data_IF_164750592292
#
_entry.id   IF_164750592292
#
_cell.length_a   1.000
_cell.length_b   1.000
_cell.length_c   1.000
_cell.angle_alpha   90.00
_cell.angle_beta   90.00
_cell.angle_gamma   90.00
#
_symmetry.space_group_name_H-M   'P 1'
#
loop_
_entity.id
_entity.type
_entity.pdbx_description
1 polymer ?
#
# COMPACT_ATOMS: atom_id res chain seq x y z
N UNK A 1 28.45 -14.05 12.27
CA UNK A 1 26.89 -13.62 12.72
C UNK A 1 27.27 -13.25 11.16
N UNK A 2 26.19 -14.39 10.46
CA UNK A 2 26.20 -14.75 9.09
C UNK A 2 25.20 -13.37 8.31
N UNK A 3 25.68 -12.62 7.18
CA UNK A 3 25.08 -11.66 6.51
C UNK A 3 24.16 -12.20 5.87
N UNK A 4 23.23 -12.16 6.24
CA UNK A 4 21.25 -12.73 5.45
C UNK A 4 21.89 -11.84 3.99
N UNK A 5 22.23 -12.24 3.30
CA UNK A 5 22.10 -11.44 2.02
C UNK A 5 21.05 -11.99 0.91
N UNK A 6 19.85 -11.77 1.12
CA UNK A 6 18.45 -12.15 0.63
C UNK A 6 18.74 -11.11 -0.49
N UNK A 7 18.11 -11.26 -1.72
CA UNK A 7 17.61 -10.24 -2.85
C UNK A 7 17.46 -9.00 -2.59
N UNK A 8 17.94 -7.76 -2.69
CA UNK A 8 17.31 -6.49 -2.41
C UNK A 8 15.97 -6.33 -2.88
N UNK A 9 14.95 -5.44 -2.50
CA UNK A 9 13.99 -5.36 -3.29
C UNK A 9 14.00 -4.29 -4.85
N UNK A 10 12.93 -4.24 -5.53
CA UNK A 10 13.26 -3.62 -6.67
C UNK A 10 13.57 -2.13 -6.58
N UNK A 11 14.78 -1.66 -6.66
CA UNK A 11 14.60 -0.29 -6.67
C UNK A 11 14.27 0.76 -8.01
N UNK A 12 13.95 0.43 -9.20
CA UNK A 12 13.93 1.42 -10.24
C UNK A 12 11.87 1.44 -10.13
N UNK A 13 12.23 2.53 -10.26
CA UNK A 13 10.47 3.44 -10.49
C UNK A 13 9.79 3.10 -9.21
N UNK A 14 11.13 3.19 -7.87
CA UNK A 14 10.25 3.41 -6.34
C UNK A 14 10.40 4.70 -6.18
N UNK A 15 9.10 5.24 -5.77
CA UNK A 15 9.08 6.53 -5.62
C UNK A 15 8.60 7.09 -3.85
N UNK A 16 8.06 5.95 -3.80
CA UNK A 16 7.48 5.67 -2.15
C UNK A 16 7.81 4.42 -1.34
N UNK A 17 8.91 4.61 -0.65
CA UNK A 17 8.79 3.32 0.55
C UNK A 17 8.86 3.81 2.09
N UNK A 18 7.65 3.14 2.96
CA UNK A 18 7.78 3.05 4.71
C UNK A 18 8.12 1.54 5.19
N UNK A 19 8.97 1.41 6.23
CA UNK A 19 9.05 0.16 6.64
C UNK A 19 9.02 0.02 8.47
N UNK A 20 7.51 -0.47 8.71
CA UNK A 20 7.75 -0.01 10.18
C UNK A 20 8.44 -0.82 11.21
N UNK A 21 9.22 -1.70 10.63
CA UNK A 21 10.17 -2.83 11.52
C UNK A 21 11.65 -2.05 11.02
N UNK A 22 11.83 -0.80 10.15
CA UNK A 22 13.05 -0.10 9.98
C UNK A 22 13.85 1.03 10.76
N UNK A 23 14.51 1.02 11.62
CA UNK A 23 14.79 2.25 12.55
C UNK A 23 14.99 3.20 11.42
N UNK A 24 15.29 3.21 10.55
CA UNK A 24 15.43 4.37 9.72
C UNK A 24 14.22 4.86 9.01
N UNK A 25 13.38 4.45 9.44
CA UNK A 25 12.28 4.76 8.41
C UNK A 25 11.04 4.71 9.93
N UNK A 26 11.09 3.99 10.64
CA UNK A 26 10.61 4.69 12.25
C UNK A 26 11.46 4.42 13.35
N UNK A 27 11.92 5.14 14.44
CA UNK A 27 12.97 4.73 14.98
C UNK A 27 12.21 3.84 16.06
N UNK A 28 10.63 4.10 16.62
CA UNK A 28 10.46 3.18 17.16
C UNK A 28 9.39 3.82 18.44
N UNK A 29 9.76 5.34 18.07
CA UNK A 29 8.37 6.58 19.01
C UNK A 29 8.84 7.48 18.10
N UNK A 30 7.64 8.63 18.37
CA UNK A 30 7.43 9.83 17.58
C UNK A 30 6.01 9.64 16.81
N UNK A 31 6.03 10.82 15.96
CA UNK A 31 4.77 10.68 14.96
C UNK A 31 5.20 10.62 13.55
N UNK A 32 6.58 10.62 12.80
CA UNK A 32 7.01 10.75 11.55
C UNK A 32 7.17 8.98 10.98
N UNK A 33 7.01 8.53 9.82
CA UNK A 33 7.13 7.53 9.24
C UNK A 33 8.21 8.11 8.65
N UNK A 34 9.08 7.92 8.22
CA UNK A 34 10.14 8.35 7.31
C UNK A 34 10.43 7.45 5.98
N UNK A 35 10.11 8.12 4.88
CA UNK A 35 10.02 7.45 3.53
C UNK A 35 11.81 7.51 3.15
N UNK A 36 12.08 5.95 2.67
CA UNK A 36 13.33 5.34 2.23
C UNK A 36 13.35 5.22 0.72
N UNK A 37 12.35 6.30 0.42
CA UNK A 37 12.71 6.18 -1.26
C UNK A 37 13.87 7.16 -1.66
N UNK A 38 13.59 8.27 -0.99
CA UNK A 38 14.63 9.57 -1.11
C UNK A 38 13.80 10.43 -1.56
N UNK A 39 12.48 10.23 -1.71
CA UNK A 39 11.76 11.42 -2.24
C UNK A 39 11.24 12.44 -1.83
N UNK A 40 11.29 12.08 0.34
CA UNK A 40 10.60 12.78 0.89
C UNK A 40 9.06 13.11 1.21
N UNK A 41 8.66 11.95 1.12
CA UNK A 41 7.21 11.60 1.45
C UNK A 41 6.92 11.25 2.95
N UNK A 42 7.59 11.83 3.83
CA UNK A 42 7.42 11.64 5.30
C UNK A 42 6.12 11.67 5.89
N UNK A 43 5.42 10.53 6.30
CA UNK A 43 4.36 10.17 6.84
C UNK A 43 3.92 10.64 8.39
N UNK A 44 3.16 11.92 8.50
CA UNK A 44 2.97 12.07 9.72
C UNK A 44 1.81 11.29 10.43
N UNK A 45 1.44 10.94 11.55
CA UNK A 45 0.44 10.40 12.55
C UNK A 45 -0.26 11.29 13.15
N UNK A 46 -1.74 11.00 12.46
CA UNK A 46 -3.03 11.64 12.91
C UNK A 46 -3.52 10.57 13.78
N UNK A 47 -3.94 11.62 14.83
CA UNK A 47 -4.77 10.66 15.76
C UNK A 47 -3.74 9.50 16.47
N UNK A 48 -4.21 8.56 16.87
CA UNK A 48 -3.48 7.50 17.47
C UNK A 48 -2.99 6.42 17.17
N UNK A 49 -2.52 6.01 16.42
CA UNK A 49 -1.57 4.61 15.70
C UNK A 49 -1.01 3.88 16.57
N UNK A 50 -1.32 2.59 16.85
CA UNK A 50 -0.03 2.11 17.43
C UNK A 50 1.33 1.33 16.70
N UNK A 51 2.27 1.38 17.46
CA UNK A 51 3.48 0.99 16.88
C UNK A 51 3.80 -0.15 17.84
N UNK A 52 4.16 -1.33 17.00
CA UNK A 52 4.61 -2.65 17.70
C UNK A 52 6.25 -2.84 17.36
N UNK A 53 6.89 -3.63 18.19
CA UNK A 53 8.68 -3.59 18.08
C UNK A 53 8.79 -5.04 17.26
N UNK A 54 7.95 -5.82 16.72
CA UNK A 54 7.28 -6.62 16.07
C UNK A 54 7.71 -6.20 14.34
N UNK A 55 7.63 -4.69 14.67
CA UNK A 55 7.60 -4.07 12.94
C UNK A 55 6.40 -3.96 12.17
N UNK A 56 5.48 -3.55 12.88
CA UNK A 56 3.87 -3.50 11.98
C UNK A 56 2.95 -1.51 12.89
N UNK A 57 2.42 -1.29 12.28
CA UNK A 57 1.39 -0.50 13.12
C UNK A 57 0.22 -1.29 12.84
N UNK A 58 -0.35 -0.69 14.14
CA UNK A 58 -1.74 -1.08 13.81
C UNK A 58 -3.02 0.66 14.59
N UNK A 59 -4.29 -0.39 14.78
CA UNK A 59 -5.07 1.16 16.01
C UNK A 59 -5.69 1.62 14.82
N UNK A 60 -5.94 1.54 13.30
CA UNK A 60 -6.14 2.48 12.50
C UNK A 60 -7.65 2.35 13.05
N UNK A 61 -8.21 3.58 12.35
CA UNK A 61 -9.33 4.16 12.32
C UNK A 61 -9.63 5.50 11.78
N UNK A 62 -11.18 5.88 11.79
CA UNK A 62 -11.16 7.50 11.01
C UNK A 62 -10.54 8.50 10.75
N UNK A 63 -10.49 8.17 12.73
CA UNK A 63 -9.46 10.08 12.87
C UNK A 63 -7.60 8.66 13.36
N UNK A 64 -7.32 7.78 13.11
CA UNK A 64 -5.86 7.35 13.47
C UNK A 64 -5.43 6.48 11.83
N UNK A 65 -4.17 7.27 11.34
CA UNK A 65 -4.10 6.89 10.10
C UNK A 65 -2.44 7.98 10.15
N UNK A 66 -1.77 7.35 8.98
CA UNK A 66 -0.82 8.47 8.70
C UNK A 66 -1.07 8.84 7.37
N UNK A 67 -0.55 10.64 7.41
CA UNK A 67 -0.91 11.49 6.04
C UNK A 67 0.88 12.14 5.80
N UNK A 68 0.75 12.18 4.52
CA UNK A 68 1.56 12.87 3.71
C UNK A 68 1.18 14.50 3.66
N UNK A 69 2.04 15.23 4.51
CA UNK A 69 1.53 16.52 4.46
C UNK A 69 2.56 17.30 3.35
N UNK A 70 3.76 16.77 2.75
CA UNK A 70 4.43 17.30 1.33
C UNK A 70 3.20 17.23 0.50
N UNK A 71 3.53 18.35 -0.47
CA UNK A 71 3.62 17.82 -2.01
C UNK A 71 4.06 16.66 -2.59
N UNK A 72 3.68 15.56 -2.88
CA UNK A 72 3.49 14.53 -4.39
C UNK A 72 3.83 14.45 -5.48
N UNK A 73 2.89 15.69 -5.87
CA UNK A 73 2.74 16.08 -7.43
C UNK A 73 3.96 15.72 -8.33
N UNK A 74 4.20 15.06 -9.30
CA UNK A 74 5.58 14.96 -9.76
C UNK A 74 6.00 13.79 -9.49
N UNK A 75 5.78 13.00 -8.38
CA UNK A 75 6.47 12.04 -7.37
C UNK A 75 5.88 10.53 -7.80
N UNK A 76 4.31 10.83 -6.83
CA UNK A 76 3.27 9.60 -7.01
C UNK A 76 2.71 9.85 -8.16
N UNK A 77 2.61 8.72 -8.98
CA UNK A 77 1.67 8.39 -10.17
C UNK A 77 0.08 9.20 -10.29
N UNK A 78 -0.08 10.42 -11.05
CA UNK A 78 -1.56 10.54 -11.35
C UNK A 78 -1.90 10.23 -12.49
N UNK A 79 -2.96 10.85 -12.41
CA UNK A 79 -3.97 10.56 -13.70
C UNK A 79 -4.10 9.13 -14.39
N UNK A 80 -3.63 9.00 -15.08
CA UNK A 80 -3.92 7.16 -15.69
C UNK A 80 -2.21 6.96 -15.87
N UNK A 81 -1.26 7.52 -15.00
CA UNK A 81 -0.52 6.90 -15.27
C UNK A 81 -0.05 5.35 -14.75
N UNK A 82 0.62 4.84 -15.36
CA UNK A 82 1.36 3.38 -15.37
C UNK A 82 1.96 3.50 -13.57
N UNK A 83 1.20 2.51 -12.90
CA UNK A 83 2.19 1.83 -11.18
C UNK A 83 1.90 0.70 -10.97
N UNK A 84 2.20 0.84 -9.51
CA UNK A 84 2.72 -0.61 -8.89
C UNK A 84 2.50 -0.26 -7.08
N UNK A 85 1.50 -0.42 -6.54
CA UNK A 85 1.38 -0.44 -4.83
C UNK A 85 1.63 -2.39 -4.62
N UNK A 86 2.89 -2.37 -3.54
CA UNK A 86 2.93 -3.57 -2.60
C UNK A 86 2.90 -2.54 -1.50
N UNK A 87 2.18 -3.67 -0.39
CA UNK A 87 1.99 -3.42 1.19
C UNK A 87 2.36 -5.18 1.72
N UNK A 88 3.03 -5.15 2.67
CA UNK A 88 2.91 -6.32 3.46
C UNK A 88 2.18 -6.03 4.79
N UNK A 89 1.12 -7.03 5.37
CA UNK A 89 -0.12 -6.39 6.04
C UNK A 89 -0.51 -8.12 6.41
N UNK A 90 -1.16 -7.81 7.75
CA UNK A 90 -1.71 -8.85 8.37
C UNK A 90 -3.60 -8.29 8.17
N UNK A 91 -4.42 -8.65 7.37
CA UNK A 91 -5.64 -8.37 7.75
C UNK A 91 -6.46 -8.72 8.77
N UNK A 92 -6.83 -8.04 9.67
CA UNK A 92 -7.57 -7.99 11.23
C UNK A 92 -9.28 -8.55 10.32
N UNK A 93 -9.53 -7.80 9.92
CA UNK A 93 -10.84 -7.98 9.08
C UNK A 93 -11.15 -7.92 7.64
N UNK A 94 -11.75 -8.79 7.42
CA UNK A 94 -11.91 -9.42 5.58
C UNK A 94 -13.09 -8.73 5.40
N UNK A 95 -14.61 -8.32 6.06
CA UNK A 95 -15.49 -7.87 4.98
C UNK A 95 -15.58 -6.32 5.35
N UNK A 96 -16.10 -5.86 4.41
CA UNK A 96 -15.96 -4.73 3.52
C UNK A 96 -14.90 -4.23 3.10
N UNK A 97 -14.21 -2.81 2.69
CA UNK A 97 -13.45 -2.16 2.57
C UNK A 97 -12.07 -1.99 3.60
N UNK A 98 -11.45 -2.40 3.73
CA UNK A 98 -9.70 -2.33 4.04
C UNK A 98 -9.19 -1.46 3.42
N UNK A 99 -8.54 -0.22 3.54
CA UNK A 99 -7.70 0.73 2.88
C UNK A 99 -6.25 0.40 3.57
N UNK A 100 -5.48 -0.12 2.88
CA UNK A 100 -3.74 -0.06 3.06
C UNK A 100 -3.60 1.36 2.48
N UNK A 101 -3.64 1.81 1.42
CA UNK A 101 -3.47 2.79 1.29
C UNK A 101 -3.91 3.66 0.06
N UNK A 102 -4.08 4.95 0.25
CA UNK A 102 -5.06 5.61 -0.46
C UNK A 102 -4.78 7.27 -0.84
N UNK A 103 -4.34 7.40 -2.11
CA UNK A 103 -3.86 9.21 -2.47
C UNK A 103 -4.80 9.73 -3.66
N UNK A 104 -4.56 10.87 -3.90
CA UNK A 104 -5.39 11.78 -4.51
C UNK A 104 -6.55 12.61 -3.98
N UNK A 105 -8.02 12.48 -4.63
CA UNK A 105 -8.58 13.70 -3.92
C UNK A 105 -10.00 12.63 -4.13
N UNK A 106 -11.12 12.75 -2.91
CA UNK A 106 -12.49 12.16 -2.61
C UNK A 106 -13.43 12.63 -3.66
N UNK A 107 -13.01 12.97 -5.13
CA UNK A 107 -14.25 12.72 -6.22
C UNK A 107 -14.22 11.59 -6.97
N UNK A 108 -15.29 11.49 -7.30
CA UNK A 108 -15.34 10.30 -8.06
C UNK A 108 -14.27 9.82 -9.15
N UNK A 109 -13.73 8.83 -9.02
CA UNK A 109 -12.16 8.11 -10.45
C UNK A 109 -11.01 9.28 -9.69
N UNK A 110 -10.77 9.84 -8.99
CA UNK A 110 -9.95 11.16 -8.67
C UNK A 110 -8.76 10.21 -7.74
N UNK A 111 -9.14 9.20 -7.03
CA UNK A 111 -8.25 8.89 -5.98
C UNK A 111 -7.55 7.37 -6.59
N UNK A 112 -6.83 6.76 -5.56
CA UNK A 112 -6.31 5.71 -6.33
C UNK A 112 -5.73 4.97 -4.91
N UNK A 113 -6.04 3.72 -4.59
CA UNK A 113 -5.07 3.00 -3.54
C UNK A 113 -5.39 1.63 -3.42
N UNK A 114 -4.44 1.10 -2.31
CA UNK A 114 -4.49 -0.60 -2.23
C UNK A 114 -5.72 -0.50 -1.17
N UNK A 115 -6.56 -1.61 -1.40
CA UNK A 115 -7.76 -2.00 -0.48
C UNK A 115 -7.85 -3.39 -0.35
N UNK A 116 -8.65 -4.42 0.52
CA UNK A 116 -9.58 -5.35 0.37
C UNK A 116 -10.73 -5.20 0.58
N UNK A 117 -11.45 -5.38 -0.13
CA UNK A 117 -12.96 -5.66 -0.27
C UNK A 117 -13.35 -6.97 -0.49
N UNK A 118 -14.39 -7.48 0.96
CA UNK A 118 -14.40 -8.70 1.55
C UNK A 118 -13.37 -9.60 1.11
N UNK A 119 -11.96 -9.40 1.01
CA UNK A 119 -10.58 -9.79 1.47
C UNK A 119 -10.23 -10.08 0.11
N UNK A 120 -11.01 -9.57 -1.00
CA UNK A 120 -10.26 -9.78 -2.43
C UNK A 120 -9.19 -8.67 -2.48
N UNK A 121 -8.34 -8.48 -3.13
CA UNK A 121 -7.63 -7.55 -3.89
C UNK A 121 -8.33 -6.45 -4.72
N UNK A 122 -8.09 -4.75 -4.21
CA UNK A 122 -8.94 -3.93 -4.75
C UNK A 122 -7.78 -2.87 -5.68
N UNK A 123 -8.30 -2.27 -6.69
CA UNK A 123 -7.56 -0.99 -6.36
C UNK A 123 -8.91 -0.01 -5.81
N UNK A 124 -8.79 0.69 -5.16
CA UNK A 124 -9.78 1.48 -4.52
C UNK A 124 -9.26 3.03 -5.44
N UNK A 125 -10.42 3.77 -6.07
CA UNK A 125 -10.46 4.66 -6.94
C UNK A 125 -11.58 5.85 -6.52
N UNK A 126 -11.94 5.94 -5.85
CA UNK A 126 -13.35 6.62 -4.96
C UNK A 126 -14.74 6.56 -5.96
N UNK A 127 -15.63 6.09 -5.62
CA UNK A 127 -16.51 5.67 -6.60
C UNK A 127 -16.70 4.43 -6.72
N UNK A 128 -15.62 4.29 -7.33
CA UNK A 128 -15.48 3.18 -8.56
C UNK A 128 -14.27 2.03 -7.92
N UNK A 129 -13.78 1.08 -8.41
CA UNK A 129 -13.05 -0.03 -7.82
C UNK A 129 -12.67 -1.02 -9.16
N UNK A 130 -11.89 -1.31 -8.87
CA UNK A 130 -11.56 -3.07 -9.35
C UNK A 130 -11.43 -3.94 -8.84
N UNK A 131 -11.87 -4.68 -8.85
CA UNK A 131 -11.75 -5.74 -7.77
C UNK A 131 -11.56 -7.74 -8.59
N UNK A 132 -10.76 -8.27 -7.91
CA UNK A 132 -9.98 -8.90 -8.26
C UNK A 132 -11.23 -10.34 -7.59
N UNK A 133 -10.79 -11.22 -7.70
CA UNK A 133 -10.94 -12.91 -7.31
C UNK A 133 -9.93 -13.07 -6.45
N UNK A 134 -8.92 -13.13 -6.23
CA UNK A 134 -7.34 -13.27 -5.36
C UNK A 134 -7.90 -12.51 -4.14
N UNK A 135 -7.83 -13.01 -2.74
CA UNK A 135 -7.88 -12.49 -1.70
C UNK A 135 -7.42 -13.24 -0.33
N UNK A 136 -7.30 -12.74 0.58
CA UNK A 136 -6.90 -13.25 2.11
C UNK A 136 -8.17 -14.04 2.27
N UNK A 137 -7.97 -15.74 2.59
CA UNK A 137 -9.12 -16.53 3.36
C UNK A 137 -9.37 -16.62 4.45
N UNK A 138 -8.30 -16.00 5.47
CA UNK A 138 -7.88 -15.90 6.67
C UNK A 138 -7.41 -14.74 7.49
N UNK A 139 -8.12 -14.35 8.72
CA UNK A 139 -7.62 -12.90 9.33
C UNK A 139 -6.32 -13.64 9.93
N UNK A 140 -5.29 -13.14 10.29
CA UNK A 140 -3.94 -13.25 10.84
C UNK A 140 -3.12 -13.87 10.26
N UNK A 141 -3.37 -13.58 8.83
CA UNK A 141 -2.07 -14.03 8.02
C UNK A 141 -1.67 -12.83 7.44
N UNK A 142 -0.17 -12.97 7.41
CA UNK A 142 0.41 -11.89 6.67
C UNK A 142 0.65 -12.34 5.51
N UNK A 143 0.52 -11.45 4.69
CA UNK A 143 0.64 -11.37 3.26
C UNK A 143 1.16 -10.53 2.35
N UNK A 144 1.66 -10.41 1.33
CA UNK A 144 1.99 -9.54 0.10
C UNK A 144 0.94 -9.13 -0.68
N UNK A 145 0.54 -7.78 -0.50
CA UNK A 145 -0.41 -7.86 -1.71
C UNK A 145 0.08 -6.68 -2.59
N UNK A 146 0.16 -6.61 -3.43
CA UNK A 146 -0.11 -5.89 -4.90
C UNK A 146 -1.08 -5.57 -6.04
N UNK A 147 -1.45 -4.39 -6.61
CA UNK A 147 -2.10 -3.46 -7.31
C UNK A 147 -0.97 -3.49 -8.42
N UNK A 148 -1.35 -3.30 -9.43
CA UNK A 148 -0.58 -2.97 -10.93
C UNK A 148 -1.32 -2.60 -11.77
N UNK A 149 -1.64 -1.02 -11.90
CA UNK A 149 -1.99 -0.57 -12.94
C UNK A 149 -1.16 -0.11 -14.29
N UNK A 150 -1.27 -0.93 -15.45
CA UNK A 150 -1.31 -0.13 -16.54
C UNK A 150 -2.10 0.65 -17.60
N UNK A 151 -1.34 1.84 -18.06
CA UNK A 151 -1.76 2.91 -18.71
C UNK A 151 -2.88 2.46 -19.98
N UNK A 152 -3.74 1.95 -20.06
CA UNK A 152 -4.97 1.92 -21.18
C UNK A 152 -5.21 0.49 -21.32
N UNK A 153 -4.49 -0.33 -20.16
CA UNK A 153 -4.52 -1.83 -20.86
C UNK A 153 -4.60 -2.80 -19.79
N UNK A 154 -4.79 -2.56 -18.46
CA UNK A 154 -5.35 -3.53 -17.94
C UNK A 154 -4.96 -3.27 -16.42
N UNK A 155 -5.62 -3.93 -15.42
CA UNK A 155 -4.99 -4.21 -13.82
C UNK A 155 -4.90 -5.31 -13.63
N UNK A 156 -3.39 -5.93 -12.64
CA UNK A 156 -3.11 -6.89 -12.10
C UNK A 156 -3.10 -6.85 -11.05
N UNK A 157 -3.75 -7.47 -10.19
CA UNK A 157 -3.56 -8.13 -8.55
C UNK A 157 -3.34 -9.08 -8.26
N UNK A 158 -2.84 -8.96 -6.48
CA UNK A 158 -1.73 -10.48 -6.18
C UNK A 158 -1.62 -10.32 -5.08
N UNK A 159 -1.41 -11.60 -4.54
CA UNK A 159 -1.39 -11.95 -2.98
C UNK A 159 0.02 -12.66 -3.24
N UNK A 160 0.87 -12.74 -2.45
CA UNK A 160 1.98 -12.75 -2.29
C UNK A 160 2.73 -13.02 -3.91
N UNK A 161 2.95 -14.64 -4.54
CA UNK A 161 3.08 -14.72 -5.83
C UNK A 161 2.26 -15.37 -6.94
N UNK A 162 1.17 -15.22 -6.26
CA UNK A 162 -0.02 -15.39 -7.18
C UNK A 162 -0.71 -14.48 -7.67
N UNK A 163 -1.30 -14.41 -8.83
CA UNK A 163 -1.53 -12.98 -9.82
C UNK A 163 -3.06 -13.57 -10.31
N UNK A 164 -3.79 -12.32 -10.80
CA UNK A 164 -4.69 -12.33 -11.55
C UNK A 164 -4.78 -10.81 -12.50
N UNK A 165 -5.35 -11.05 -13.73
CA UNK A 165 -5.50 -9.98 -14.96
C UNK A 165 -6.74 -9.43 -14.49
N UNK A 166 -7.29 -8.38 -14.77
CA UNK A 166 -8.50 -7.96 -14.61
C UNK A 166 -8.67 -6.86 -15.67
N UNK A 167 -9.80 -7.48 -17.03
CA UNK A 167 -9.80 -8.03 -18.12
C UNK A 167 -10.76 -6.47 -18.22
N UNK A 168 -12.10 -5.86 -17.25
CA UNK A 168 -12.96 -5.26 -17.32
C UNK A 168 -11.86 -4.01 -16.22
N UNK A 169 -11.70 -3.07 -16.84
CA UNK A 169 -10.90 -1.75 -15.90
C UNK A 169 -11.41 -0.50 -16.40
N UNK A 170 -11.59 -0.02 -14.62
CA UNK A 170 -12.11 2.14 -14.95
C UNK A 170 -10.43 2.46 -14.91
N UNK A 171 -10.74 3.09 -15.89
CA UNK A 171 -8.99 3.93 -16.06
C UNK A 171 -8.70 4.93 -14.65
N UNK A 172 -7.56 4.76 -14.71
CA UNK A 172 -7.54 6.06 -13.81
C UNK A 172 -7.32 7.35 -14.03
N UNK A 173 -7.72 8.14 -13.46
CA UNK A 173 -7.62 9.78 -13.35
C UNK A 173 -7.46 10.22 -11.99
N UNK A 174 -6.64 9.85 -11.23
CA UNK A 174 -6.03 10.04 -9.95
C UNK A 174 -5.34 11.99 -9.72
N UNK A 175 -5.67 12.62 -9.15
CA UNK A 175 -5.46 13.88 -9.20
C UNK A 175 -4.53 14.29 -8.42
N UNK A 176 -3.51 15.02 -8.28
CA UNK A 176 -2.69 15.49 -7.82
C UNK A 176 -2.67 16.28 -7.02
N UNK A 177 -1.45 16.00 -5.72
CA UNK A 177 -1.64 17.36 -4.57
C UNK A 177 -2.68 17.59 -3.58
N UNK A 178 -3.31 15.62 -3.63
CA UNK A 178 -4.41 16.70 -2.53
C UNK A 178 -4.30 15.96 -1.57
N UNK A 179 -4.43 14.73 -1.46
CA UNK A 179 -3.65 13.83 0.39
C UNK A 179 -3.52 12.08 -0.36
N UNK A 180 -2.66 11.96 1.02
CA UNK A 180 -1.92 10.73 0.53
C UNK A 180 -1.87 9.77 1.83
N UNK A 181 -2.69 9.23 2.36
CA UNK A 181 -2.93 8.14 3.46
C UNK A 181 -2.04 7.23 3.58
N UNK A 182 -1.91 6.58 4.36
CA UNK A 182 -2.13 4.85 5.13
C UNK A 182 -2.59 4.86 6.00
N UNK A 183 -3.34 3.52 5.83
CA UNK A 183 -4.43 3.02 7.02
C UNK A 183 -5.18 3.30 7.23
N UNK A 184 -6.19 4.44 6.27
CA UNK A 184 -7.35 4.92 5.75
C UNK A 184 -7.75 5.36 4.93
N UNK A 185 -8.97 5.85 4.40
CA UNK A 185 -9.52 6.00 3.14
C UNK A 185 -9.50 7.75 3.55
N UNK A 186 -9.03 8.21 2.38
CA UNK A 186 -9.25 9.60 1.72
C UNK A 186 -10.74 10.34 2.72
N UNK A 187 -10.62 11.29 3.01
CA UNK A 187 -12.17 12.22 3.49
C UNK A 187 -12.49 11.50 5.05
N UNK A 188 -12.13 11.31 6.34
CA UNK A 188 -12.61 10.92 7.23
C UNK A 188 -13.35 9.51 6.88
N UNK A 189 -13.25 8.51 5.65
CA UNK A 189 -14.45 7.71 5.46
C UNK A 189 -14.57 6.74 6.46
N UNK A 190 -15.64 5.81 6.52
CA UNK A 190 -15.48 4.85 7.21
C UNK A 190 -15.14 3.82 7.16
N UNK A 191 -13.81 3.76 6.62
CA UNK A 191 -13.23 2.62 6.00
C UNK A 191 -11.82 2.40 6.03
N UNK A 192 -10.90 1.75 7.04
CA UNK A 192 -9.68 1.66 7.24
C UNK A 192 -9.32 0.20 7.15
N UNK A 193 -7.79 -0.33 8.01
CA UNK A 193 -7.74 -1.12 8.05
C UNK A 193 -7.66 -1.62 9.54
N UNK A 194 -9.55 -1.94 9.62
CA UNK A 194 -9.65 -2.88 10.81
C UNK A 194 -9.27 -3.81 11.39
N UNK A 195 -8.82 -3.70 12.62
CA UNK A 195 -7.63 -4.65 13.14
C UNK A 195 -6.75 -5.10 12.66
N UNK A 196 -6.04 -4.69 11.39
CA UNK A 196 -5.04 -5.22 10.85
C UNK A 196 -4.13 -4.60 11.16
N UNK A 197 -2.84 -4.98 10.70
CA UNK A 197 -1.10 -4.87 11.05
C UNK A 197 -0.92 -4.38 9.31
N UNK A 198 -0.08 -3.59 9.02
CA UNK A 198 0.77 -2.94 7.63
C UNK A 198 2.42 -2.87 8.43
N UNK A 199 2.89 -3.41 8.00
CA UNK A 199 4.43 -3.62 8.30
C UNK A 199 4.91 -2.82 7.59
N UNK A 200 4.66 -2.90 5.91
CA UNK A 200 5.62 -1.99 5.02
C UNK A 200 4.68 -1.53 3.50
N UNK A 201 4.79 -0.51 3.16
CA UNK A 201 4.36 0.05 2.00
C UNK A 201 5.51 0.47 1.05
N UNK A 202 4.93 0.33 -0.14
CA UNK A 202 6.26 0.41 -1.26
C UNK A 202 5.41 0.65 -3.09
N UNK A 203 5.55 1.76 -3.35
CA UNK A 203 4.83 2.40 -4.40
C UNK A 203 5.79 2.99 -5.87
N UNK A 204 5.40 2.48 -6.79
CA UNK A 204 6.31 2.62 -8.45
C UNK A 204 5.69 3.58 -8.82
N UNK A 205 6.34 3.82 -9.70
CA UNK A 205 5.88 4.77 -10.97
C UNK A 205 5.76 3.79 -12.23
N UNK A 206 6.05 2.93 -12.09
CA UNK A 206 5.66 1.93 -13.04
C UNK A 206 4.91 1.11 -13.29
N UNK A 207 4.75 -0.05 -13.93
CA UNK A 207 4.07 -1.14 -13.86
C UNK A 207 5.44 -2.06 -13.55
N UNK A 208 5.68 -3.10 -12.79
CA UNK A 208 6.57 -3.91 -12.00
C UNK A 208 6.34 -5.68 -12.73
N UNK A 209 6.92 -6.38 -13.67
CA UNK A 209 7.16 -7.41 -14.15
C UNK A 209 6.09 -8.74 -12.95
N UNK A 210 6.49 -9.65 -13.57
CA UNK A 210 6.12 -10.71 -12.43
C UNK A 210 7.37 -11.02 -11.58
N UNK A 211 8.74 -11.55 -12.47
CA UNK A 211 9.51 -11.49 -11.75
C UNK A 211 10.55 -10.55 -11.01
N UNK A 212 9.56 -9.22 -10.93
CA UNK A 212 10.34 -8.44 -9.54
C UNK A 212 9.29 -8.28 -8.64
N UNK A 213 7.64 -8.64 -9.34
CA UNK A 213 7.31 -8.97 -7.48
C UNK A 213 7.54 -10.08 -7.01
N UNK A 214 8.17 -10.89 -7.53
CA UNK A 214 8.65 -12.22 -7.05
C UNK A 214 9.81 -11.94 -6.24
N UNK A 215 11.03 -11.26 -7.02
CA UNK A 215 11.68 -10.80 -6.66
C UNK A 215 11.55 -9.87 -4.96
N UNK A 216 11.15 -8.66 -4.88
CA UNK A 216 10.11 -8.62 -3.76
C UNK A 216 9.80 -9.17 -2.40
N UNK A 217 9.01 -10.25 -3.09
CA UNK A 217 8.55 -11.59 -2.08
C UNK A 217 9.83 -12.10 -1.56
N UNK A 218 10.69 -12.31 -2.67
CA UNK A 218 11.78 -13.29 -1.79
C UNK A 218 12.86 -12.14 -0.60
N UNK A 219 12.88 -10.78 -1.24
CA UNK A 219 13.81 -9.89 -0.30
C UNK A 219 12.64 -10.00 1.07
N UNK A 220 11.36 -9.96 1.00
CA UNK A 220 10.86 -9.80 2.62
C UNK A 220 10.11 -10.72 3.11
N UNK A 221 9.93 -12.00 2.33
CA UNK A 221 9.55 -13.21 2.57
C UNK A 221 10.26 -13.65 4.12
N UNK A 222 11.13 -13.97 3.81
CA UNK A 222 12.62 -14.46 5.34
C UNK A 222 11.94 -13.92 6.34
N UNK A 223 11.62 -12.06 6.52
CA UNK A 223 11.62 -11.22 7.76
C UNK A 223 10.02 -11.01 8.33
N UNK A 224 9.26 -11.26 7.33
CA UNK A 224 7.73 -11.48 7.97
C UNK A 224 6.95 -12.27 7.83
N UNK A 225 7.65 -13.52 7.28
CA UNK A 225 7.05 -15.20 7.25
C UNK A 225 5.97 -15.22 5.88
N UNK A 226 6.19 -14.68 5.03
CA UNK A 226 5.41 -14.35 3.86
C UNK A 226 5.35 -16.23 3.18
#
# INVERSE_FOLDING_TARGET
MASFVGPNIVTDGLVFAVDAGSARSYPGSGSTWYDLSGNGLDMTMVGTVTWNSAGYFTGWATANYFACTESYGGILPIGNQARTIIAVVEAGTITGYQHVTHYGDYTTNQAYGLALLNGKVSDHRWGTSNVGTVGVSASNNIVMLSTRHATNTGARFGIDTSYEDISTIIGANTASNVQFRIGSRLNNGETWMSNGKIFRVLIYNRVLTDAEIEQNYNALQSRFGL
#
